data_IF_510359760711
#
_entry.id   IF_510359760711
#
_cell.length_a   1.000
_cell.length_b   1.000
_cell.length_c   1.000
_cell.angle_alpha   90.00
_cell.angle_beta   90.00
_cell.angle_gamma   90.00
#
_symmetry.space_group_name_H-M   'P 1'
#
loop_
_entity.id
_entity.type
_entity.pdbx_description
1 polymer ?
#
# COMPACT_ATOMS: atom_id res chain seq x y z
N UNK A 1 83.71 -37.87 0.35
CA UNK A 1 84.12 -36.54 0.40
C UNK A 1 83.95 -35.69 -0.97
N UNK A 2 82.33 -34.99 -0.86
CA UNK A 2 82.06 -33.90 -0.03
C UNK A 2 80.83 -33.43 -0.78
N UNK A 3 80.14 -33.26 0.25
CA UNK A 3 78.54 -33.06 -0.36
C UNK A 3 78.26 -31.38 -0.30
N UNK A 4 78.19 -30.64 -1.67
CA UNK A 4 77.25 -29.83 -1.20
C UNK A 4 75.59 -29.53 -0.84
N UNK A 5 75.18 -29.07 -0.19
CA UNK A 5 73.61 -28.54 0.19
C UNK A 5 73.35 -27.27 -0.64
N UNK A 6 72.43 -27.41 -1.47
CA UNK A 6 71.31 -25.91 -2.08
C UNK A 6 70.07 -26.50 -1.58
N UNK A 7 70.04 -25.63 -0.78
CA UNK A 7 68.76 -25.30 -0.18
C UNK A 7 67.87 -24.45 -1.26
N UNK A 8 66.45 -25.22 -1.69
CA UNK A 8 65.42 -24.72 -2.57
C UNK A 8 64.17 -24.31 -1.65
N UNK A 9 64.09 -22.80 -1.64
CA UNK A 9 62.85 -22.04 -1.12
C UNK A 9 61.72 -22.47 -1.32
N UNK A 10 60.77 -23.08 -0.68
CA UNK A 10 59.19 -23.15 -1.69
C UNK A 10 58.06 -21.67 -1.53
N UNK A 11 58.01 -21.05 -2.48
CA UNK A 11 57.11 -19.96 -2.13
C UNK A 11 55.78 -19.93 -2.74
N UNK A 12 54.96 -20.36 -1.32
CA UNK A 12 53.75 -20.81 -2.15
C UNK A 12 52.95 -19.70 -2.32
N UNK A 13 52.34 -19.74 -3.40
CA UNK A 13 51.40 -18.51 -4.01
C UNK A 13 49.79 -18.64 -3.46
N UNK A 14 49.42 -18.47 -2.84
CA UNK A 14 48.06 -18.82 -2.29
C UNK A 14 47.41 -17.64 -3.24
N UNK A 15 46.50 -18.33 -5.02
CA UNK A 15 45.86 -17.26 -5.45
C UNK A 15 44.66 -17.46 -4.38
N UNK A 16 44.26 -15.92 -4.12
CA UNK A 16 43.06 -15.66 -3.63
C UNK A 16 42.18 -15.47 -4.44
N UNK A 17 41.30 -16.64 -4.65
CA UNK A 17 39.92 -16.61 -5.39
C UNK A 17 38.59 -15.81 -5.11
N UNK A 18 38.37 -14.32 -5.33
CA UNK A 18 37.66 -13.86 -4.83
C UNK A 18 36.19 -14.63 -5.09
N UNK A 19 35.69 -15.14 -3.86
CA UNK A 19 34.44 -16.07 -4.15
C UNK A 19 33.30 -14.48 -3.83
N UNK A 20 32.99 -14.89 -5.44
CA UNK A 20 32.13 -13.86 -5.86
C UNK A 20 30.86 -14.78 -4.63
N UNK A 21 29.70 -13.81 -3.84
CA UNK A 21 28.80 -14.37 -3.63
C UNK A 21 27.60 -14.89 -4.59
N UNK A 22 27.21 -16.01 -4.67
CA UNK A 22 26.20 -16.12 -5.51
C UNK A 22 25.45 -15.79 -4.89
N UNK A 23 24.33 -15.07 -5.10
CA UNK A 23 22.85 -15.16 -4.78
C UNK A 23 22.48 -16.36 -4.69
N UNK A 24 22.11 -17.12 -3.91
CA UNK A 24 21.35 -18.25 -3.79
C UNK A 24 19.61 -17.75 -4.04
N UNK A 25 19.26 -18.16 -5.18
CA UNK A 25 17.71 -17.95 -5.03
C UNK A 25 17.21 -18.89 -4.33
N UNK A 26 17.08 -18.38 -2.75
CA UNK A 26 16.06 -19.42 -1.84
C UNK A 26 14.85 -19.49 -2.50
N UNK A 27 14.43 -20.92 -2.59
CA UNK A 27 13.16 -20.94 -2.95
C UNK A 27 12.03 -20.17 -2.47
N UNK A 28 10.99 -20.01 -2.65
CA UNK A 28 9.53 -19.11 -1.97
C UNK A 28 9.72 -19.90 -0.97
N UNK A 29 9.38 -19.50 -0.09
CA UNK A 29 8.75 -19.72 1.76
C UNK A 29 7.49 -20.07 1.75
N UNK A 30 6.88 -20.61 1.85
CA UNK A 30 5.23 -20.69 1.98
C UNK A 30 4.07 -21.50 3.30
N UNK A 31 3.81 -21.29 3.79
CA UNK A 31 2.47 -21.54 4.52
C UNK A 31 0.78 -21.47 3.95
N UNK A 32 0.65 -22.79 3.79
CA UNK A 32 -1.10 -22.69 3.21
C UNK A 32 -1.52 -21.76 1.83
N UNK A 33 -0.06 -21.19 1.32
CA UNK A 33 -0.42 -20.66 -0.25
C UNK A 33 1.00 -21.21 -0.92
N UNK A 34 0.26 -21.10 -2.35
CA UNK A 34 1.47 -21.28 -3.30
C UNK A 34 1.08 -20.32 -4.44
N UNK A 35 2.36 -20.36 -5.30
CA UNK A 35 2.56 -19.49 -6.38
C UNK A 35 1.57 -19.89 -7.41
N UNK A 36 0.73 -19.16 -8.36
CA UNK A 36 0.08 -19.17 -9.56
C UNK A 36 0.66 -18.63 -10.69
N UNK A 37 1.43 -17.41 -10.19
CA UNK A 37 1.63 -17.10 -11.73
C UNK A 37 2.82 -15.67 -11.27
N UNK A 38 3.81 -15.12 -12.01
CA UNK A 38 4.44 -13.72 -11.85
C UNK A 38 4.97 -12.91 -12.48
N UNK A 39 5.16 -12.30 -12.53
CA UNK A 39 5.70 -11.27 -13.32
C UNK A 39 6.85 -10.20 -12.90
N UNK A 40 8.14 -10.14 -13.43
CA UNK A 40 8.97 -9.07 -13.31
C UNK A 40 8.89 -7.58 -13.38
N UNK A 41 7.59 -7.39 -13.88
CA UNK A 41 7.61 -5.98 -14.06
C UNK A 41 8.91 -5.20 -14.95
N UNK A 42 9.04 -5.50 -15.60
CA UNK A 42 10.27 -4.74 -16.15
C UNK A 42 11.63 -4.63 -15.33
N UNK A 43 11.64 -5.52 -13.99
CA UNK A 43 12.33 -4.97 -12.92
C UNK A 43 12.49 -3.49 -12.23
N UNK A 44 11.56 -2.91 -12.63
CA UNK A 44 10.94 -1.23 -11.81
C UNK A 44 10.84 -1.61 -10.62
N UNK A 45 10.49 -0.86 -9.54
CA UNK A 45 10.60 -0.97 -8.20
C UNK A 45 8.92 -1.04 -8.07
N UNK A 46 8.35 -1.77 -6.95
CA UNK A 46 6.48 -1.98 -7.37
C UNK A 46 5.91 -1.17 -5.95
N UNK A 47 5.09 -0.55 -6.24
CA UNK A 47 4.23 0.06 -4.63
C UNK A 47 2.80 -0.60 -4.84
N UNK A 48 1.75 -0.13 -5.42
CA UNK A 48 0.84 -0.59 -5.47
C UNK A 48 0.36 -1.36 -6.40
N UNK A 49 -0.35 -2.49 -6.01
CA UNK A 49 -1.00 -3.13 -7.23
C UNK A 49 -2.71 -2.90 -6.93
N UNK A 50 -3.33 -3.04 -8.07
CA UNK A 50 -4.92 -3.33 -8.08
C UNK A 50 -5.35 -3.67 -9.32
N UNK A 51 -6.38 -4.50 -8.79
CA UNK A 51 -6.98 -5.60 -9.95
C UNK A 51 -8.33 -5.07 -10.56
N UNK A 52 -8.46 -4.47 -11.82
CA UNK A 52 -10.03 -4.64 -11.81
C UNK A 52 -10.95 -5.41 -13.01
N UNK A 53 -11.52 -5.90 -13.11
CA UNK A 53 -12.33 -6.28 -14.15
C UNK A 53 -13.39 -5.46 -14.99
N UNK A 54 -12.46 -5.73 -16.47
CA UNK A 54 -12.36 -5.14 -17.48
C UNK A 54 -13.39 -5.79 -18.39
N UNK A 55 -14.62 -6.09 -18.47
CA UNK A 55 -15.89 -6.89 -19.36
C UNK A 55 -15.13 -8.39 -19.08
N UNK A 56 -14.92 -9.27 -19.35
CA UNK A 56 -14.10 -10.52 -19.31
C UNK A 56 -13.04 -10.86 -19.25
N UNK A 57 -12.16 -9.27 -18.57
CA UNK A 57 -10.94 -9.45 -18.89
C UNK A 57 -10.44 -9.09 -16.95
N UNK A 58 -9.13 -9.84 -16.35
CA UNK A 58 -8.90 -9.03 -15.34
C UNK A 58 -7.85 -8.30 -15.68
N UNK A 59 -7.67 -7.28 -15.39
CA UNK A 59 -6.90 -6.16 -15.58
C UNK A 59 -5.55 -5.63 -14.01
N UNK A 60 -3.79 -6.15 -14.15
CA UNK A 60 -3.53 -5.44 -13.04
C UNK A 60 -3.19 -4.31 -13.29
N UNK A 61 -3.40 -2.86 -12.81
CA UNK A 61 -2.34 -1.61 -12.61
C UNK A 61 -1.75 -1.58 -11.49
N UNK A 62 -0.33 -1.70 -11.81
CA UNK A 62 0.62 -1.35 -10.56
C UNK A 62 1.48 -0.23 -10.62
N UNK A 63 1.43 0.46 -9.70
CA UNK A 63 1.87 1.48 -9.62
C UNK A 63 3.47 1.33 -9.34
N UNK A 64 4.41 2.13 -9.49
CA UNK A 64 5.94 2.26 -9.44
C UNK A 64 6.55 3.52 -8.39
N UNK A 65 6.97 3.05 -7.77
CA UNK A 65 8.49 3.78 -7.55
C UNK A 65 9.25 4.77 -8.64
N UNK A 66 9.81 6.04 -7.95
CA UNK A 66 10.65 6.69 -9.37
C UNK A 66 11.97 5.81 -9.76
N UNK A 67 12.53 6.05 -10.82
CA UNK A 67 13.50 4.75 -11.33
C UNK A 67 13.64 5.03 -12.31
N UNK A 68 14.97 4.83 -13.47
CA UNK A 68 14.56 4.73 -14.60
C UNK A 68 15.05 3.21 -15.11
N UNK A 69 13.79 2.72 -15.91
CA UNK A 69 14.71 0.77 -16.45
C UNK A 69 14.10 0.78 -17.99
N UNK A 70 14.49 0.27 -18.58
CA UNK A 70 14.32 -0.35 -20.05
C UNK A 70 13.18 -0.58 -20.45
N UNK A 71 12.18 -0.41 -21.10
CA UNK A 71 10.93 -0.72 -21.94
C UNK A 71 11.44 -1.58 -22.59
N UNK A 72 11.35 -3.12 -22.55
CA UNK A 72 11.33 -4.17 -23.81
C UNK A 72 10.24 -3.70 -24.88
N UNK A 73 8.87 -3.24 -24.62
CA UNK A 73 8.01 -2.68 -25.37
C UNK A 73 8.27 -1.59 -26.73
N UNK A 74 8.65 -0.73 -26.24
CA UNK A 74 9.08 0.35 -26.39
C UNK A 74 10.42 0.22 -27.64
N UNK A 75 11.23 -0.35 -26.67
CA UNK A 75 13.02 0.09 -26.85
C UNK A 75 13.72 1.36 -26.17
N UNK A 76 12.79 1.64 -25.23
CA UNK A 76 13.31 2.79 -24.69
C UNK A 76 13.35 3.14 -23.27
N UNK A 77 14.56 3.94 -22.69
CA UNK A 77 14.56 3.72 -20.75
C UNK A 77 13.43 4.90 -20.82
N UNK A 78 12.55 4.12 -19.98
CA UNK A 78 11.31 4.87 -19.36
C UNK A 78 11.33 5.14 -17.59
N UNK A 79 11.25 6.16 -17.14
CA UNK A 79 10.63 6.76 -16.12
C UNK A 79 9.48 5.84 -15.56
N UNK A 80 9.99 5.42 -14.22
CA UNK A 80 9.07 4.01 -13.68
C UNK A 80 7.80 5.15 -13.61
N UNK A 81 6.52 4.45 -14.05
CA UNK A 81 4.67 5.49 -13.64
C UNK A 81 4.67 3.61 -13.18
N UNK A 82 3.14 3.11 -14.32
CA UNK A 82 2.08 2.73 -14.06
C UNK A 82 2.49 1.64 -15.20
N UNK A 83 2.38 0.66 -14.50
CA UNK A 83 2.74 -1.18 -15.24
C UNK A 83 0.83 -1.63 -15.47
N UNK A 84 0.75 -1.74 -17.21
CA UNK A 84 -0.33 -2.21 -17.10
C UNK A 84 0.03 -3.83 -17.68
N UNK A 85 -0.98 -4.94 -16.94
CA UNK A 85 -1.20 -6.38 -17.05
C UNK A 85 -2.30 -7.01 -17.35
N UNK A 86 -2.44 -7.76 -18.51
CA UNK A 86 -3.82 -8.72 -18.18
C UNK A 86 -3.25 -10.09 -17.66
N UNK A 87 -4.16 -10.22 -16.34
CA UNK A 87 -4.12 -11.11 -15.38
C UNK A 87 -5.26 -11.98 -15.52
N UNK A 88 -6.04 -12.12 -16.56
CA UNK A 88 -7.08 -13.27 -16.73
C UNK A 88 -6.47 -14.31 -17.00
N UNK A 89 -5.58 -14.97 -17.16
CA UNK A 89 -4.94 -16.10 -16.94
C UNK A 89 -3.58 -15.77 -15.63
N UNK A 90 -4.09 -16.27 -14.77
CA UNK A 90 -3.00 -15.56 -13.70
C UNK A 90 -1.49 -16.87 -14.07
N UNK A 91 -1.66 -17.31 -14.26
CA UNK A 91 -0.60 -18.10 -14.25
C UNK A 91 0.48 -17.89 -15.58
N UNK A 92 0.01 -17.16 -16.31
CA UNK A 92 0.79 -16.29 -17.63
C UNK A 92 0.69 -14.74 -17.91
N UNK A 93 0.49 -13.64 -16.60
CA UNK A 93 0.40 -12.50 -16.64
C UNK A 93 0.86 -11.93 -18.07
N UNK A 94 0.33 -11.38 -18.82
CA UNK A 94 0.65 -10.26 -20.40
C UNK A 94 1.06 -8.92 -20.14
N UNK A 95 1.90 -8.34 -20.20
CA UNK A 95 2.41 -6.73 -20.04
C UNK A 95 2.01 -6.01 -21.42
N UNK A 96 1.15 -5.66 -21.14
CA UNK A 96 0.51 -4.60 -21.92
C UNK A 96 0.97 -3.14 -22.42
N UNK A 97 1.07 -2.72 -21.46
CA UNK A 97 1.56 -0.76 -21.70
C UNK A 97 2.54 -0.69 -20.15
N UNK A 98 3.01 0.33 -20.77
CA UNK A 98 3.50 1.19 -19.15
C UNK A 98 3.31 2.49 -19.58
N UNK A 99 2.74 3.36 -18.62
CA UNK A 99 2.50 5.19 -18.87
C UNK A 99 3.32 5.38 -17.62
N UNK A 100 4.42 6.05 -18.58
CA UNK A 100 5.69 7.13 -18.09
C UNK A 100 5.11 7.54 -16.82
N UNK A 101 5.97 7.73 -15.82
CA UNK A 101 5.75 8.50 -14.63
C UNK A 101 6.49 9.78 -14.04
N UNK A 102 7.00 10.28 -13.21
CA UNK A 102 7.76 11.54 -12.79
C UNK A 102 8.92 11.56 -12.72
N UNK A 103 10.15 12.07 -12.82
CA UNK A 103 11.67 11.73 -12.85
C UNK A 103 11.79 11.62 -11.03
N UNK A 104 12.70 11.48 -10.84
CA UNK A 104 13.09 10.89 -9.38
C UNK A 104 13.28 9.93 -9.11
N UNK A 105 13.53 9.27 -7.94
CA UNK A 105 14.26 8.04 -7.87
C UNK A 105 13.48 7.73 -5.91
N UNK A 106 12.78 6.46 -5.66
CA UNK A 106 11.80 6.06 -4.71
C UNK A 106 10.73 7.25 -4.97
N UNK A 107 10.23 7.33 -3.59
CA UNK A 107 8.80 7.94 -3.15
C UNK A 107 8.94 9.99 -4.24
N UNK A 108 10.32 10.29 -4.42
CA UNK A 108 10.52 11.61 -5.07
C UNK A 108 10.09 11.18 -6.35
N UNK A 109 9.82 10.27 -7.44
CA UNK A 109 9.40 10.07 -9.04
C UNK A 109 8.29 9.19 -8.76
N UNK A 110 8.19 8.45 -9.99
CA UNK A 110 7.11 7.50 -10.42
C UNK A 110 5.73 7.87 -10.54
N UNK A 111 4.59 6.76 -10.46
CA UNK A 111 3.45 7.55 -10.34
C UNK A 111 2.67 5.95 -9.22
N UNK A 112 2.86 5.82 -7.86
CA UNK A 112 3.50 5.02 -7.30
C UNK A 112 1.39 4.49 -6.64
N UNK A 113 0.27 5.44 -6.84
CA UNK A 113 -0.88 4.94 -6.66
C UNK A 113 -1.44 5.06 -7.38
N UNK A 114 -2.54 3.92 -7.76
CA UNK A 114 -3.57 3.58 -8.81
C UNK A 114 -4.83 3.47 -7.96
N UNK A 115 -5.97 4.06 -8.78
CA UNK A 115 -7.58 3.42 -8.31
C UNK A 115 -8.15 3.23 -10.03
N UNK A 116 -9.06 2.33 -10.15
CA UNK A 116 -9.62 2.25 -11.52
C UNK A 116 -11.20 2.20 -11.17
N UNK A 117 -11.83 3.29 -11.95
CA UNK A 117 -13.21 2.80 -12.12
C UNK A 117 -13.67 2.69 -13.30
N UNK A 118 -14.71 1.76 -13.47
CA UNK A 118 -15.32 1.87 -15.35
C UNK A 118 -16.31 3.05 -15.18
N UNK A 119 -16.45 3.45 -16.09
CA UNK A 119 -17.56 4.68 -16.33
C UNK A 119 -19.14 4.07 -16.07
N UNK A 120 -19.13 3.22 -16.38
CA UNK A 120 -20.79 2.76 -16.41
C UNK A 120 -20.92 2.83 -14.59
N UNK A 121 -20.45 2.60 -13.52
CA UNK A 121 -20.24 2.59 -12.56
C UNK A 121 -20.36 4.37 -11.63
N UNK A 122 -19.63 5.34 -12.77
CA UNK A 122 -19.45 6.48 -12.49
C UNK A 122 -20.90 7.16 -12.71
N UNK A 123 -21.21 8.37 -11.73
CA UNK A 123 -22.20 9.04 -12.19
C UNK A 123 -22.34 9.95 -13.61
N UNK A 124 -21.61 10.36 -13.82
CA UNK A 124 -21.45 11.30 -15.51
C UNK A 124 -20.46 10.93 -15.65
N UNK A 125 -20.74 9.54 -16.00
CA UNK A 125 -19.02 9.88 -17.23
C UNK A 125 -19.47 8.84 -18.42
N UNK A 126 -18.52 8.76 -19.09
CA UNK A 126 -19.02 7.56 -20.81
C UNK A 126 -18.84 6.54 -20.21
N UNK A 127 -20.13 6.23 -19.84
CA UNK A 127 -20.64 4.52 -19.51
C UNK A 127 -19.50 3.29 -20.41
N UNK A 128 -19.33 4.00 -21.76
CA UNK A 128 -18.26 2.47 -22.62
C UNK A 128 -17.12 2.86 -22.18
N UNK A 129 -16.79 3.29 -21.05
CA UNK A 129 -15.13 3.63 -20.85
C UNK A 129 -14.53 3.12 -19.49
N UNK A 130 -13.33 2.96 -19.59
CA UNK A 130 -12.71 2.68 -17.76
C UNK A 130 -11.19 3.73 -17.63
N UNK A 131 -11.71 4.35 -16.34
CA UNK A 131 -10.79 5.20 -15.97
C UNK A 131 -9.32 4.73 -15.02
N UNK A 132 -8.37 5.25 -15.12
CA UNK A 132 -7.06 4.99 -14.33
C UNK A 132 -7.03 6.83 -13.51
N UNK A 133 -7.35 6.83 -12.16
CA UNK A 133 -6.86 7.67 -11.38
C UNK A 133 -5.54 7.27 -11.12
N UNK A 134 -4.27 8.18 -11.26
CA UNK A 134 -3.28 7.89 -10.55
C UNK A 134 -2.19 9.16 -10.03
N UNK A 135 -1.05 8.90 -8.89
CA UNK A 135 -0.23 10.08 -9.14
C UNK A 135 1.03 10.14 -10.05
N UNK A 136 0.96 11.38 -10.22
CA UNK A 136 2.16 11.52 -11.05
C UNK A 136 3.95 12.18 -10.08
N UNK A 137 4.59 10.75 -9.34
CA UNK A 137 5.25 11.33 -8.63
C UNK A 137 4.82 12.17 -7.97
N UNK A 138 5.02 13.18 -7.32
CA UNK A 138 5.05 13.91 -6.63
C UNK A 138 4.46 15.96 -6.82
N UNK A 139 4.34 15.62 -8.28
CA UNK A 139 3.83 16.63 -9.22
C UNK A 139 2.51 16.82 -9.59
N UNK A 140 1.39 16.13 -9.49
CA UNK A 140 0.17 15.94 -9.87
C UNK A 140 -0.23 14.79 -9.70
N UNK A 141 -1.88 15.06 -9.64
CA UNK A 141 -2.63 13.76 -9.53
C UNK A 141 -3.57 13.71 -11.32
N UNK A 142 -3.44 12.66 -11.76
CA UNK A 142 -3.77 12.20 -13.08
C UNK A 142 -5.45 11.37 -13.42
N UNK A 143 -5.85 11.57 -14.41
CA UNK A 143 -6.77 10.86 -14.69
C UNK A 143 -6.31 10.48 -16.58
N UNK A 144 -6.55 9.00 -16.79
CA UNK A 144 -6.17 8.23 -17.90
C UNK A 144 -7.11 7.36 -18.15
N UNK A 145 -7.87 7.43 -20.01
CA UNK A 145 -8.71 6.63 -20.40
C UNK A 145 -7.68 5.29 -20.63
N UNK A 146 -8.27 4.12 -19.95
CA UNK A 146 -7.49 3.02 -20.06
C UNK A 146 -9.01 2.15 -20.48
N UNK A 147 -9.57 2.11 -21.41
CA UNK A 147 -10.93 1.19 -21.91
C UNK A 147 -10.03 0.05 -22.86
N UNK A 148 -8.88 1.23 -23.79
CA UNK A 148 -8.46 -0.10 -24.04
C UNK A 148 -6.91 -0.16 -23.40
N UNK A 149 -6.48 -0.88 -22.29
CA UNK A 149 -5.26 -1.46 -21.34
C UNK A 149 -3.88 -1.42 -22.64
N UNK A 150 -3.88 -1.45 -23.33
CA UNK A 150 -2.87 -1.90 -24.36
C UNK A 150 -2.76 0.09 -24.74
N UNK A 151 -3.59 0.83 -24.92
CA UNK A 151 -3.32 1.90 -25.50
C UNK A 151 -3.84 3.27 -24.67
N UNK A 152 -3.19 3.00 -23.76
CA UNK A 152 -3.94 4.32 -22.25
C UNK A 152 -3.73 5.61 -22.81
N UNK A 153 -4.44 6.56 -22.20
CA UNK A 153 -4.37 7.66 -22.99
C UNK A 153 -4.60 8.94 -22.06
N UNK A 154 -4.04 10.06 -21.64
CA UNK A 154 -4.56 11.16 -20.29
C UNK A 154 -5.62 11.78 -20.93
N UNK A 155 -6.61 11.51 -20.10
CA UNK A 155 -7.76 12.30 -20.52
C UNK A 155 -7.14 13.92 -19.86
N UNK A 156 -7.19 13.57 -18.41
CA UNK A 156 -6.87 15.51 -17.56
C UNK A 156 -5.79 15.17 -16.51
N UNK A 157 -5.76 16.11 -15.98
CA UNK A 157 -4.60 16.72 -14.99
C UNK A 157 -5.40 17.29 -13.63
N UNK A 158 -6.07 16.53 -12.46
CA UNK A 158 -7.03 17.07 -11.69
C UNK A 158 -6.41 18.58 -11.07
N UNK A 159 -5.14 18.28 -10.41
CA UNK A 159 -4.26 19.06 -9.94
C UNK A 159 -2.92 18.70 -9.80
N UNK A 160 -2.16 20.04 -10.08
CA UNK A 160 -0.90 20.14 -10.33
C UNK A 160 -0.21 21.06 -9.39
N UNK A 161 0.98 21.48 -9.76
CA UNK A 161 1.85 22.13 -8.86
C UNK A 161 2.03 21.32 -7.49
N UNK A 162 1.89 20.44 -7.27
CA UNK A 162 2.25 19.98 -5.76
C UNK A 162 3.86 19.27 -5.63
N UNK A 163 3.81 19.46 -4.11
CA UNK A 163 5.26 19.09 -4.10
C UNK A 163 5.58 18.02 -3.23
N UNK A 164 4.21 16.86 -2.90
CA UNK A 164 4.08 16.20 -2.44
C UNK A 164 2.59 15.71 -2.63
N UNK A 165 2.75 14.05 -3.13
CA UNK A 165 1.27 13.36 -3.36
C UNK A 165 1.40 11.94 -2.43
N UNK A 166 0.21 11.09 -2.50
CA UNK A 166 0.57 10.06 -1.81
C UNK A 166 -0.49 9.60 -2.48
N UNK A 167 -0.55 7.87 -1.69
CA UNK A 167 -2.48 7.37 -2.06
C UNK A 167 -3.44 7.99 -2.02
N UNK A 168 -3.93 7.80 -2.98
CA UNK A 168 -5.64 8.10 -3.20
C UNK A 168 -6.66 6.98 -3.30
N UNK A 169 -8.07 7.55 -3.05
CA UNK A 169 -8.92 6.39 -2.25
C UNK A 169 -10.28 7.30 -3.42
N UNK A 170 -10.62 6.32 -4.64
CA UNK A 170 -11.81 6.98 -5.24
C UNK A 170 -13.04 5.69 -4.93
N UNK A 171 -13.96 6.86 -4.62
CA UNK A 171 -15.47 5.86 -4.93
C UNK A 171 -16.13 5.75 -6.50
N UNK A 172 -16.17 4.69 -6.78
CA UNK A 172 -16.32 4.86 -8.11
C UNK A 172 -18.79 4.82 -8.63
N UNK A 173 -19.21 4.58 -7.07
CA UNK A 173 -20.52 4.90 -7.13
C UNK A 173 -20.60 6.42 -7.06
N UNK A 174 -19.98 7.00 -6.41
CA UNK A 174 -20.47 8.16 -5.90
C UNK A 174 -19.52 9.45 -6.73
N UNK A 175 -18.23 8.73 -6.94
CA UNK A 175 -17.54 9.82 -8.02
C UNK A 175 -16.63 10.47 -7.12
N UNK A 176 -16.12 10.42 -5.71
CA UNK A 176 -16.15 11.55 -4.82
C UNK A 176 -14.14 11.10 -4.57
N UNK A 177 -13.60 11.24 -4.71
CA UNK A 177 -11.74 10.68 -4.53
C UNK A 177 -11.30 11.69 -3.43
N UNK A 178 -10.41 11.32 -2.94
CA UNK A 178 -9.63 11.57 -1.55
C UNK A 178 -8.04 11.45 -1.85
N UNK A 179 -7.34 12.62 -2.41
CA UNK A 179 -6.16 12.56 -3.00
C UNK A 179 -5.15 13.21 -1.55
N UNK A 180 -4.33 12.29 -1.11
CA UNK A 180 -3.39 12.81 -0.43
C UNK A 180 -2.10 13.98 -1.36
N UNK A 181 -2.40 14.64 -0.58
CA UNK A 181 -1.47 15.67 -1.14
C UNK A 181 -0.88 16.55 -0.40
N UNK A 182 -0.06 17.18 -0.84
CA UNK A 182 0.44 19.05 -0.29
C UNK A 182 -0.32 19.92 0.42
N UNK A 183 -0.19 21.16 1.00
CA UNK A 183 -1.01 21.66 1.65
C UNK A 183 -1.23 22.98 0.38
N UNK A 184 -0.35 22.62 -1.17
CA UNK A 184 -0.37 23.74 -1.53
C UNK A 184 -1.66 23.95 -2.66
N UNK A 185 -1.95 25.74 -2.60
CA UNK A 185 -0.56 26.98 -2.48
C UNK A 185 -1.24 27.12 -1.21
N UNK A 186 -2.33 26.84 0.08
CA UNK A 186 -2.52 27.71 0.63
C UNK A 186 -1.10 26.90 1.67
N UNK A 187 -1.16 27.43 3.18
CA UNK A 187 -0.13 27.50 4.03
C UNK A 187 -0.59 26.39 5.32
N UNK A 188 -0.86 25.46 4.64
CA UNK A 188 -0.94 24.46 5.71
C UNK A 188 0.16 23.61 6.23
N UNK A 189 0.83 23.73 7.42
CA UNK A 189 1.75 23.43 8.44
C UNK A 189 1.84 21.66 8.36
N UNK A 190 2.03 20.46 7.13
CA UNK A 190 1.67 19.22 6.92
C UNK A 190 2.62 18.93 5.51
N UNK A 191 3.60 17.51 5.98
CA UNK A 191 3.74 17.54 4.20
C UNK A 191 2.33 16.93 3.53
N UNK A 192 1.45 16.18 4.17
CA UNK A 192 0.19 15.58 3.74
C UNK A 192 -0.74 15.65 3.86
N UNK A 193 -1.98 16.36 3.33
CA UNK A 193 -3.30 16.39 3.76
C UNK A 193 -4.38 15.71 2.53
N UNK A 194 -5.61 16.24 2.78
CA UNK A 194 -6.54 15.14 1.93
C UNK A 194 -7.18 16.70 0.91
N UNK A 195 -6.88 16.51 0.00
CA UNK A 195 -7.87 16.91 -1.67
C UNK A 195 -8.57 16.39 -1.90
N UNK A 196 -10.22 17.07 -1.77
CA UNK A 196 -11.51 16.12 -1.73
C UNK A 196 -11.72 16.83 -3.63
N UNK A 197 -12.41 15.61 -4.01
CA UNK A 197 -12.56 16.06 -5.32
C UNK A 197 -14.06 15.15 -5.65
N UNK A 198 -14.53 15.90 -6.52
CA UNK A 198 -15.80 15.21 -7.32
C UNK A 198 -15.38 14.91 -8.81
N UNK A 199 -15.51 13.49 -8.98
CA UNK A 199 -14.51 13.15 -10.28
C UNK A 199 -15.56 11.64 -10.89
N UNK A 200 -17.07 12.51 -10.39
CA UNK A 200 -18.13 12.13 -11.04
C UNK A 200 -18.09 11.71 -12.05
N UNK A 201 -17.49 12.94 -13.37
CA UNK A 201 -17.08 13.41 -14.75
C UNK A 201 -15.88 13.35 -14.63
N UNK A 202 -15.53 11.89 -14.71
CA UNK A 202 -13.55 12.27 -15.34
C UNK A 202 -12.98 13.22 -15.60
N UNK A 203 -13.55 13.66 -16.96
CA UNK A 203 -13.14 14.86 -17.82
C UNK A 203 -12.70 16.01 -17.14
N UNK A 204 -13.86 16.40 -15.98
CA UNK A 204 -14.14 18.13 -15.46
C UNK A 204 -14.15 17.46 -13.89
N UNK A 205 -12.97 17.12 -13.26
CA UNK A 205 -12.89 17.15 -11.95
C UNK A 205 -13.19 18.66 -11.49
N UNK A 206 -14.04 18.29 -10.14
CA UNK A 206 -14.64 19.84 -9.55
C UNK A 206 -14.10 19.59 -7.84
N UNK A 207 -13.10 20.31 -7.80
CA UNK A 207 -12.73 20.82 -5.97
C UNK A 207 -13.84 20.70 -5.27
N UNK A 208 -13.60 19.93 -3.81
CA UNK A 208 -14.44 20.07 -2.74
C UNK A 208 -13.97 20.67 -1.93
N UNK A 209 -13.10 20.53 -1.45
CA UNK A 209 -12.40 21.24 -0.09
C UNK A 209 -10.58 20.57 0.25
N UNK A 210 -10.48 21.00 0.95
CA UNK A 210 -9.41 20.86 1.77
C UNK A 210 -9.02 20.57 2.77
N UNK A 211 -8.73 18.94 3.18
CA UNK A 211 -9.36 18.47 5.06
C UNK A 211 -7.90 18.13 5.32
N UNK A 212 -8.30 17.93 6.61
CA UNK A 212 -6.56 17.21 7.95
C UNK A 212 -6.82 17.59 9.20
N UNK A 213 -6.32 17.58 9.79
CA UNK A 213 -6.07 17.08 11.52
C UNK A 213 -6.38 19.07 11.99
N UNK A 214 -7.12 19.45 13.00
CA UNK A 214 -6.71 20.38 13.88
C UNK A 214 -5.28 20.71 14.01
N UNK A 215 -4.86 21.95 13.51
CA UNK A 215 -3.47 22.40 13.75
C UNK A 215 -2.78 22.32 12.57
N UNK A 216 -3.06 21.99 11.31
CA UNK A 216 -2.33 21.63 10.22
C UNK A 216 -2.95 22.58 9.35
N UNK A 217 -4.03 23.35 9.24
CA UNK A 217 -4.80 24.39 8.67
C UNK A 217 -3.70 26.11 8.91
N UNK A 218 -3.72 26.65 7.30
CA UNK A 218 -3.37 27.55 7.47
C UNK A 218 -3.90 28.58 9.06
N UNK A 219 -2.63 29.40 8.90
CA UNK A 219 -2.68 30.32 10.13
C UNK A 219 -2.90 29.68 11.45
N UNK A 220 -2.96 28.47 11.71
CA UNK A 220 -2.17 27.71 12.82
C UNK A 220 -1.47 27.77 13.45
N UNK A 221 -1.21 27.80 14.98
CA UNK A 221 0.05 27.70 15.89
C UNK A 221 0.24 27.00 16.96
N UNK A 222 1.68 26.49 17.45
CA UNK A 222 1.71 25.34 18.22
C UNK A 222 2.30 24.13 17.41
N UNK A 223 2.13 22.80 17.95
CA UNK A 223 2.38 21.25 17.03
C UNK A 223 1.67 21.36 16.22
N UNK A 224 2.11 21.01 15.06
CA UNK A 224 0.99 20.44 14.08
C UNK A 224 1.30 19.09 14.12
N UNK A 225 0.25 18.49 14.06
CA UNK A 225 0.04 17.00 13.79
C UNK A 225 0.59 16.27 12.70
N UNK A 226 0.91 14.99 12.76
CA UNK A 226 2.12 14.39 11.46
C UNK A 226 0.35 13.98 10.46
N UNK A 227 1.29 14.07 9.02
CA UNK A 227 0.07 14.17 7.94
C UNK A 227 -0.39 12.81 7.81
N UNK A 228 -1.53 12.93 6.73
CA UNK A 228 -2.53 11.92 6.48
C UNK A 228 -1.41 10.46 5.78
N UNK A 229 -1.51 9.43 5.78
CA UNK A 229 -1.31 8.59 4.92
C UNK A 229 -2.11 8.24 3.80
N UNK A 230 -3.47 8.06 4.12
CA UNK A 230 -4.02 7.47 3.28
C UNK A 230 -5.37 7.23 3.94
N UNK A 231 -6.81 7.95 2.80
CA UNK A 231 -8.35 7.37 3.47
C UNK A 231 -8.57 6.52 2.64
N UNK A 232 -9.99 5.54 3.85
CA UNK A 232 -10.56 4.19 3.28
C UNK A 232 -11.95 5.14 3.26
N UNK A 233 -12.60 4.92 2.50
CA UNK A 233 -13.97 5.56 2.07
C UNK A 233 -14.99 3.68 2.52
N UNK A 234 -15.88 3.48 3.26
CA UNK A 234 -17.14 2.45 3.09
C UNK A 234 -18.43 3.04 3.93
N UNK A 235 -19.24 2.75 3.17
CA UNK A 235 -20.74 3.42 3.17
C UNK A 235 -20.95 4.98 3.49
N UNK A 236 -21.38 5.28 4.46
CA UNK A 236 -21.51 6.54 5.22
C UNK A 236 -20.09 7.01 5.68
N UNK A 237 -19.29 6.78 5.72
CA UNK A 237 -17.99 6.48 6.68
C UNK A 237 -16.36 7.05 5.90
N UNK A 238 -15.61 7.97 5.97
CA UNK A 238 -13.66 7.68 5.82
C UNK A 238 -13.71 7.67 6.75
N UNK A 239 -12.60 6.38 6.61
CA UNK A 239 -11.94 6.58 7.78
C UNK A 239 -9.92 6.66 7.51
N UNK A 240 -9.77 7.81 8.09
CA UNK A 240 -8.27 8.64 7.77
C UNK A 240 -7.24 7.69 8.45
N UNK A 241 -6.19 7.77 7.82
CA UNK A 241 -4.71 6.94 9.19
C UNK A 241 -3.79 8.17 8.79
N UNK A 242 -2.89 8.98 10.01
CA UNK A 242 -2.30 9.81 10.23
C UNK A 242 -0.88 9.13 10.47
N UNK A 243 -0.02 9.59 10.64
CA UNK A 243 1.30 9.39 11.25
C UNK A 243 1.51 7.95 10.47
N UNK A 244 2.22 7.79 9.97
CA UNK A 244 2.34 6.55 9.15
C UNK A 244 2.84 5.34 9.95
N UNK A 245 4.23 5.94 10.84
CA UNK A 245 4.93 4.85 11.78
C UNK A 245 5.43 5.47 13.06
N UNK A 246 4.46 6.85 13.28
CA UNK A 246 4.68 7.33 14.84
C UNK A 246 3.52 8.15 14.54
N UNK A 247 2.93 8.63 16.30
CA UNK A 247 2.52 9.63 16.82
C UNK A 247 0.75 9.10 15.74
N UNK A 248 0.97 8.46 15.59
CA UNK A 248 -0.44 7.69 14.77
C UNK A 248 -1.95 8.44 15.03
N UNK A 249 -2.33 8.45 13.92
CA UNK A 249 -3.91 8.72 14.71
C UNK A 249 -5.11 8.34 13.97
N UNK A 250 -5.66 7.40 13.74
CA UNK A 250 -7.40 7.08 13.15
C UNK A 250 -8.14 7.79 13.78
N UNK A 251 -9.04 8.71 11.92
CA UNK A 251 -10.01 9.44 12.37
C UNK A 251 -11.06 8.92 11.51
N UNK A 252 -12.08 9.30 11.95
CA UNK A 252 -13.60 8.80 11.71
C UNK A 252 -14.50 9.68 11.51
N UNK A 253 -14.99 9.78 10.31
CA UNK A 253 -15.60 11.00 9.58
C UNK A 253 -17.02 10.46 9.09
N UNK A 254 -17.82 11.00 9.33
CA UNK A 254 -18.94 11.30 8.60
C UNK A 254 -18.74 11.96 6.91
N UNK A 255 -19.18 10.99 6.47
CA UNK A 255 -18.77 11.32 4.85
C UNK A 255 -19.60 12.16 4.19
N UNK A 256 -21.13 12.35 4.63
CA UNK A 256 -22.32 13.42 4.37
C UNK A 256 -21.91 14.98 4.73
N UNK A 257 -21.81 14.95 6.30
CA UNK A 257 -20.89 16.27 6.91
C UNK A 257 -19.43 17.03 6.43
N UNK A 258 -18.98 15.45 5.73
CA UNK A 258 -17.71 15.76 5.29
C UNK A 258 -17.58 17.04 3.97
N UNK A 259 -18.50 16.83 2.88
CA UNK A 259 -19.27 17.15 1.38
C UNK A 259 -19.73 18.02 1.92
N UNK A 260 -20.78 18.09 2.97
CA UNK A 260 -21.86 19.47 2.98
C UNK A 260 -21.10 20.95 3.46
N UNK A 261 -20.41 20.21 4.40
CA UNK A 261 -19.65 21.35 5.78
C UNK A 261 -20.61 21.49 6.84
N UNK A 262 -20.14 22.23 7.69
CA UNK A 262 -21.34 22.98 8.59
C UNK A 262 -22.46 23.89 7.96
N UNK A 263 -23.76 23.63 8.07
CA UNK A 263 -24.59 24.63 7.77
C UNK A 263 -24.60 25.70 8.64
N UNK A 264 -24.19 25.88 9.94
CA UNK A 264 -23.88 26.99 10.51
C UNK A 264 -22.80 28.04 10.77
N UNK A 265 -22.15 27.20 9.71
CA UNK A 265 -21.08 28.37 8.87
C UNK A 265 -21.03 29.18 7.84
N UNK A 266 -20.52 30.75 8.03
CA UNK A 266 -20.53 31.04 6.94
C UNK A 266 -19.93 30.65 5.64
N UNK A 267 -19.28 29.93 5.42
CA UNK A 267 -17.82 29.21 5.26
C UNK A 267 -17.83 27.82 5.26
N UNK A 268 -19.01 26.98 4.98
CA UNK A 268 -19.16 25.75 5.06
C UNK A 268 -17.89 24.80 5.26
N UNK A 269 -16.98 25.00 4.06
CA UNK A 269 -15.87 23.73 3.63
C UNK A 269 -14.42 24.81 3.56
N UNK A 270 -14.47 25.72 4.37
CA UNK A 270 -12.84 26.51 5.02
C UNK A 270 -12.76 25.70 6.10
N UNK A 271 -10.81 25.44 6.06
CA UNK A 271 -10.51 24.77 6.71
C UNK A 271 -10.30 25.37 7.82
N UNK A 272 -11.23 25.99 8.96
CA UNK A 272 -11.54 26.05 10.04
C UNK A 272 -11.20 25.67 11.13
N UNK A 273 -11.10 25.36 12.42
CA UNK A 273 -10.82 24.06 13.14
C UNK A 273 -12.42 23.99 13.36
N UNK A 274 -13.20 24.57 13.29
CA UNK A 274 -15.01 24.50 13.82
C UNK A 274 -15.00 23.22 12.53
N UNK A 275 -14.59 24.02 11.06
CA UNK A 275 -15.51 22.47 10.15
C UNK A 275 -14.68 21.90 9.88
N UNK A 276 -13.41 21.31 10.99
CA UNK A 276 -12.66 20.49 10.32
C UNK A 276 -12.67 19.48 11.65
N UNK A 277 -13.42 20.03 12.65
CA UNK A 277 -13.87 19.07 13.36
C UNK A 277 -15.45 18.69 13.18
N UNK A 278 -15.94 19.57 12.83
CA UNK A 278 -17.89 19.23 12.54
C UNK A 278 -18.04 17.99 11.78
N UNK A 279 -17.15 17.35 10.43
CA UNK A 279 -17.64 16.02 10.41
C UNK A 279 -16.96 14.78 11.20
N UNK A 280 -15.74 15.37 12.21
CA UNK A 280 -15.45 14.06 12.73
C UNK A 280 -16.38 13.38 13.75
N UNK A 281 -16.61 12.37 13.98
CA UNK A 281 -17.46 11.16 14.75
C UNK A 281 -16.95 10.49 15.64
N UNK A 282 -15.31 10.33 15.98
CA UNK A 282 -14.39 10.02 16.39
C UNK A 282 -13.38 9.70 16.47
N UNK A 283 -11.95 9.12 17.23
CA UNK A 283 -10.77 9.60 16.92
C UNK A 283 -9.38 8.57 18.01
N UNK A 284 -8.69 7.83 17.44
CA UNK A 284 -8.23 7.42 18.29
C UNK A 284 -6.54 7.68 18.57
N UNK A 285 -6.24 8.33 19.14
CA UNK A 285 -4.83 8.90 19.08
C UNK A 285 -3.77 7.95 19.83
N UNK A 286 -2.70 7.47 18.74
CA UNK A 286 -2.18 6.23 19.07
C UNK A 286 -0.72 6.37 20.03
N UNK A 287 -0.41 5.30 20.62
CA UNK A 287 0.97 5.24 21.33
C UNK A 287 2.07 6.11 20.64
N UNK A 288 3.26 6.83 21.03
CA UNK A 288 4.25 7.65 19.53
C UNK A 288 4.85 7.03 19.07
N UNK A 289 5.05 5.48 19.41
CA UNK A 289 6.08 4.61 18.79
C UNK A 289 5.15 4.12 17.50
N UNK A 290 3.78 4.26 17.13
CA UNK A 290 3.14 3.63 16.70
C UNK A 290 2.45 4.47 15.74
N UNK A 291 1.70 4.08 14.58
CA UNK A 291 1.75 4.72 13.16
C UNK A 291 0.26 4.58 12.44
N UNK A 292 -0.01 5.34 12.01
CA UNK A 292 -1.81 5.07 11.36
C UNK A 292 -1.56 4.95 9.40
N UNK A 293 -1.13 3.81 8.54
CA UNK A 293 -0.49 3.62 7.51
C UNK A 293 -1.88 3.14 6.92
N UNK A 294 -2.35 2.20 7.12
CA UNK A 294 -3.86 1.97 6.74
C UNK A 294 -5.13 1.74 7.65
N UNK A 295 -5.99 2.49 7.52
CA UNK A 295 -7.41 2.13 8.14
C UNK A 295 -8.51 1.83 7.41
N UNK A 296 -8.40 -0.01 7.55
CA UNK A 296 -8.89 -0.91 6.41
C UNK A 296 -10.73 -0.86 7.23
N UNK A 297 -11.71 -0.71 7.48
CA UNK A 297 -13.01 -1.10 7.87
C UNK A 297 -13.30 -2.61 7.21
N UNK A 298 -13.44 -2.87 8.66
CA UNK A 298 -14.88 -4.15 8.99
C UNK A 298 -15.68 -4.18 9.34
N UNK A 299 -16.54 -3.79 8.42
CA UNK A 299 -18.11 -3.82 9.13
C UNK A 299 -19.14 -4.96 9.12
N UNK A 300 -19.79 -4.85 10.46
CA UNK A 300 -21.05 -5.98 10.21
C UNK A 300 -20.12 -7.28 10.60
N UNK A 301 -19.51 -7.33 11.46
CA UNK A 301 -18.67 -8.79 11.86
C UNK A 301 -19.77 -9.10 12.97
N UNK A 302 -20.08 -10.33 12.66
CA UNK A 302 -20.58 -11.65 13.87
C UNK A 302 -19.92 -12.44 14.42
N UNK A 303 -19.52 -11.46 15.93
CA UNK A 303 -18.32 -12.32 16.69
C UNK A 303 -19.08 -13.47 17.56
N UNK A 304 -18.32 -14.78 17.09
CA UNK A 304 -19.52 -16.24 17.44
C UNK A 304 -19.28 -16.59 18.42
N UNK A 305 -18.31 -16.28 19.18
CA UNK A 305 -18.68 -16.69 20.67
C UNK A 305 -19.15 -15.80 21.65
N UNK A 306 -19.86 -14.30 21.23
CA UNK A 306 -20.70 -13.53 21.22
C UNK A 306 -21.71 -14.35 21.01
N UNK A 307 -22.54 -15.36 20.20
CA UNK A 307 -23.56 -15.55 19.89
C UNK A 307 -24.67 -15.69 20.59
N UNK A 308 -24.58 -15.92 21.96
CA UNK A 308 -25.41 -15.96 23.15
C UNK A 308 -25.59 -14.79 23.59
N UNK A 309 -25.18 -13.86 23.88
CA UNK A 309 -25.14 -12.44 24.24
C UNK A 309 -26.27 -11.78 23.92
N UNK A 310 -27.12 -10.81 24.66
CA UNK A 310 -28.46 -10.07 24.44
C UNK A 310 -27.68 -9.05 24.08
N UNK A 311 -26.40 -8.31 23.44
CA UNK A 311 -26.19 -7.22 22.96
C UNK A 311 -24.55 -7.46 22.53
N UNK A 312 -24.19 -7.16 21.39
CA UNK A 312 -22.68 -6.90 20.83
C UNK A 312 -22.48 -8.29 20.11
N UNK A 313 -23.60 -8.98 19.51
CA UNK A 313 -23.06 -9.83 19.04
C UNK A 313 -22.85 -9.80 17.17
N UNK A 314 -22.98 -8.52 16.75
CA UNK A 314 -22.38 -8.12 15.60
C UNK A 314 -21.88 -6.94 16.27
N UNK A 315 -20.28 -6.42 15.08
CA UNK A 315 -19.30 -5.39 15.99
C UNK A 315 -18.57 -4.83 14.43
N UNK A 316 -18.34 -3.57 14.44
CA UNK A 316 -17.22 -2.75 13.37
C UNK A 316 -16.09 -2.79 13.96
N UNK A 317 -14.97 -2.98 12.89
CA UNK A 317 -13.61 -2.49 13.49
C UNK A 317 -13.17 -2.10 11.98
N UNK A 318 -11.77 -1.50 12.63
CA UNK A 318 -10.75 -0.96 11.34
C UNK A 318 -9.35 -1.55 11.88
N UNK A 319 -9.19 -2.08 10.82
CA UNK A 319 -7.97 -2.73 10.74
C UNK A 319 -6.75 -1.94 11.09
N UNK A 320 -6.29 -0.97 11.19
CA UNK A 320 -5.14 -0.33 11.51
C UNK A 320 -3.80 -0.47 11.50
N UNK A 321 -2.97 -0.71 10.43
CA UNK A 321 -1.71 -1.55 10.11
C UNK A 321 -1.15 0.35 10.51
N UNK A 322 0.28 0.26 11.21
CA UNK A 322 1.36 1.43 11.32
C UNK A 322 2.10 0.78 10.04
N UNK A 323 3.10 1.31 9.83
CA UNK A 323 4.75 1.17 9.05
C UNK A 323 5.59 0.88 9.44
N UNK A 324 6.15 -0.44 9.38
CA UNK A 324 7.87 -0.33 9.27
C UNK A 324 9.05 0.63 8.51
N UNK A 325 9.51 1.09 8.91
CA UNK A 325 10.31 2.33 7.89
C UNK A 325 11.64 1.89 8.27
N UNK A 326 12.64 1.73 9.17
CA UNK A 326 13.87 1.22 9.31
C UNK A 326 14.04 -0.44 9.14
N UNK A 327 15.09 -0.70 8.32
CA UNK A 327 16.04 -1.64 7.58
C UNK A 327 16.59 -2.10 9.07
N UNK A 328 16.19 -3.55 8.95
CA UNK A 328 16.96 -5.00 10.55
C UNK A 328 16.49 -4.21 11.05
N UNK A 329 15.76 -3.73 11.67
CA UNK A 329 14.56 -3.51 13.00
C UNK A 329 15.47 -2.37 13.57
N UNK A 330 15.79 -1.36 13.18
CA UNK A 330 16.53 -0.21 13.65
C UNK A 330 15.39 0.57 14.60
N UNK A 331 14.52 0.22 14.60
CA UNK A 331 13.32 1.06 14.93
C UNK A 331 12.18 0.38 16.23
N UNK A 332 11.78 0.67 16.82
CA UNK A 332 10.39 -0.15 18.33
C UNK A 332 9.44 -0.65 16.91
N UNK A 333 9.25 -2.06 17.27
CA UNK A 333 8.70 -3.10 16.50
C UNK A 333 6.99 -2.22 15.93
N UNK A 334 7.00 -2.16 15.08
CA UNK A 334 5.37 -1.42 14.24
C UNK A 334 4.30 -2.71 14.27
N UNK A 335 3.47 -2.49 14.82
CA UNK A 335 1.95 -3.63 14.36
C UNK A 335 1.03 -3.34 14.08
N UNK A 336 0.19 -4.41 13.57
CA UNK A 336 -1.39 -4.01 13.59
C UNK A 336 -2.19 -4.08 14.51
N UNK A 337 -3.10 -3.12 14.20
CA UNK A 337 -4.29 -3.21 15.70
C UNK A 337 -5.83 -3.64 15.03
N UNK A 338 -6.31 -4.34 15.97
CA UNK A 338 -8.19 -4.43 15.58
C UNK A 338 -8.44 -3.06 16.35
N UNK A 339 -9.37 -2.84 15.85
CA UNK A 339 -9.94 -1.12 16.44
C UNK A 339 -11.22 -1.44 16.75
N UNK A 340 -12.47 -1.70 17.53
CA UNK A 340 -13.51 -2.15 17.92
C UNK A 340 -14.25 -0.11 17.60
N UNK A 341 -14.59 -0.19 16.58
CA UNK A 341 -15.71 1.25 16.44
C UNK A 341 -17.19 1.16 16.00
N UNK A 342 -17.39 -0.20 16.91
CA UNK A 342 -18.69 -0.02 17.26
C UNK A 342 -19.26 0.77 17.93
N UNK A 343 -19.09 1.66 18.69
CA UNK A 343 -19.11 2.56 18.73
C UNK A 343 -18.49 3.84 18.56
N UNK A 344 -18.47 4.64 16.96
CA UNK A 344 -17.67 5.42 16.61
C UNK A 344 -16.92 6.15 17.19
N UNK A 345 -17.61 6.90 17.91
CA UNK A 345 -17.34 8.34 18.89
C UNK A 345 -16.37 7.78 20.16
N UNK A 346 -16.13 6.92 20.25
CA UNK A 346 -15.16 5.59 21.36
C UNK A 346 -14.38 4.65 20.84
N UNK A 347 -13.63 5.19 19.33
CA UNK A 347 -12.61 3.98 19.33
C UNK A 347 -11.62 3.15 19.89
N UNK A 348 -11.43 1.86 20.07
CA UNK A 348 -10.92 1.46 20.64
C UNK A 348 -9.81 0.15 20.20
N UNK A 349 -8.53 0.39 20.70
CA UNK A 349 -7.85 -1.33 20.54
C UNK A 349 -8.09 -2.42 21.22
N UNK A 350 -8.58 -3.39 20.67
CA UNK A 350 -9.26 -4.82 21.22
C UNK A 350 -7.90 -5.99 20.84
N UNK A 351 -6.99 -6.21 20.02
CA UNK A 351 -6.23 -6.71 19.69
C UNK A 351 -5.17 -6.24 18.56
N UNK A 352 -3.58 -7.08 19.11
CA UNK A 352 -2.33 -6.67 17.79
C UNK A 352 -2.29 -7.86 17.37
N UNK A 353 -1.77 -7.46 15.99
CA UNK A 353 -1.28 -8.35 15.07
C UNK A 353 0.52 -8.31 15.06
N UNK A 354 0.89 -9.13 15.15
CA UNK A 354 2.36 -9.10 14.80
C UNK A 354 2.82 -10.44 14.11
N UNK A 355 4.27 -10.73 13.25
CA UNK A 355 4.76 -11.71 12.88
C UNK A 355 5.75 -12.02 13.68
N UNK A 356 6.31 -12.96 14.51
CA UNK A 356 7.29 -13.16 15.29
C UNK A 356 8.91 -13.58 14.34
N UNK A 357 9.98 -12.70 14.88
CA UNK A 357 11.44 -12.22 14.11
C UNK A 357 11.71 -13.41 14.04
N UNK A 358 11.78 -14.83 14.79
CA UNK A 358 11.76 -16.25 15.02
C UNK A 358 10.70 -17.31 14.42
N UNK A 359 11.14 -17.84 13.89
CA UNK A 359 12.46 -18.68 13.11
C UNK A 359 12.45 -18.20 11.81
N UNK A 360 12.00 -17.24 11.87
CA UNK A 360 12.62 -16.44 10.29
C UNK A 360 13.76 -15.33 10.22
N UNK A 361 14.53 -15.39 11.55
CA UNK A 361 15.60 -14.24 11.29
C UNK A 361 15.35 -12.96 10.72
N UNK A 362 14.35 -12.27 10.08
CA UNK A 362 13.90 -11.61 9.32
C UNK A 362 14.47 -10.31 9.57
N UNK A 363 15.23 -9.92 10.43
CA UNK A 363 16.07 -8.74 11.34
C UNK A 363 17.17 -8.80 10.35
N UNK A 364 17.73 -10.32 10.60
CA UNK A 364 19.10 -10.69 9.88
C UNK A 364 18.85 -10.27 8.72
N UNK A 365 17.78 -11.15 7.64
CA UNK A 365 17.83 -11.46 6.56
C UNK A 365 18.03 -9.58 5.65
N UNK A 366 18.19 -8.69 6.46
CA UNK A 366 18.29 -7.56 5.90
C UNK A 366 17.06 -6.90 5.02
N UNK A 367 17.25 -5.80 4.35
CA UNK A 367 15.51 -5.02 4.40
C UNK A 367 14.67 -4.61 5.68
N UNK A 368 13.35 -4.20 5.08
CA UNK A 368 12.54 -3.37 6.57
C UNK A 368 11.64 -5.36 6.94
N UNK A 369 11.86 -5.40 8.32
CA UNK A 369 10.73 -6.23 8.72
C UNK A 369 9.09 -5.85 9.90
N UNK A 370 8.28 -5.44 9.06
CA UNK A 370 7.58 -5.54 10.09
C UNK A 370 5.98 -5.23 9.13
N UNK A 371 5.09 -4.75 9.56
CA UNK A 371 3.85 -4.05 8.31
C UNK A 371 4.30 -3.08 7.80
N UNK A 372 3.53 -3.44 6.72
CA UNK A 372 3.20 -1.62 5.44
C UNK A 372 1.81 -1.17 5.57
N UNK A 373 1.34 -2.32 4.74
CA UNK A 373 -0.47 -2.09 4.48
C UNK A 373 -1.06 -3.54 4.42
N UNK A 374 -2.62 -3.18 4.67
CA UNK A 374 -3.44 -4.31 4.39
C UNK A 374 -3.70 -4.09 2.43
N UNK A 375 -4.17 -5.54 2.47
CA UNK A 375 -5.40 -5.38 0.89
C UNK A 375 -5.58 -4.31 0.96
N UNK A 376 -7.24 -3.59 0.14
CA UNK A 376 -7.61 -2.47 0.35
C UNK A 376 -9.56 -3.05 -0.33
N UNK A 377 -8.89 -3.59 -1.21
CA UNK A 377 -10.04 -4.34 -1.61
C UNK A 377 -11.43 -5.01 -0.86
N UNK A 378 -12.52 -4.73 -1.10
CA UNK A 378 -13.73 -5.37 -0.38
C UNK A 378 -14.45 -6.66 -1.22
N UNK A 379 -14.23 -7.23 -1.68
CA UNK A 379 -14.09 -8.88 -2.49
C UNK A 379 -14.91 -9.38 -1.31
N UNK A 380 -16.31 -9.72 -1.61
CA UNK A 380 -16.82 -10.91 -0.49
C UNK A 380 -16.06 -11.85 -0.38
N UNK A 381 -15.42 -13.02 -1.05
CA UNK A 381 -14.49 -13.77 -1.01
C UNK A 381 -13.54 -14.00 0.06
N UNK A 382 -13.30 -12.91 0.98
CA UNK A 382 -12.24 -12.57 2.25
C UNK A 382 -12.93 -11.73 2.77
N UNK A 383 -13.60 -10.79 2.82
CA UNK A 383 -13.82 -10.17 3.81
C UNK A 383 -15.01 -10.15 4.87
N UNK A 384 -14.93 -9.82 6.09
CA UNK A 384 -15.07 -10.30 7.12
C UNK A 384 -14.54 -11.42 7.60
N UNK A 385 -13.33 -12.46 6.86
CA UNK A 385 -12.71 -13.55 7.56
C UNK A 385 -11.13 -13.61 7.32
N UNK A 386 -10.48 -12.97 5.99
CA UNK A 386 -9.11 -12.80 6.25
C UNK A 386 -8.93 -11.33 5.52
N UNK A 387 -7.89 -10.95 6.43
CA UNK A 387 -6.98 -9.73 5.55
C UNK A 387 -5.60 -10.27 5.20
N UNK A 388 -5.19 -9.56 4.70
CA UNK A 388 -3.61 -9.55 4.21
C UNK A 388 -2.81 -8.61 4.07
N UNK A 389 -1.62 -9.04 4.90
CA UNK A 389 -0.46 -7.97 5.33
C UNK A 389 0.34 -8.00 4.33
N UNK A 390 1.00 -6.56 3.48
CA UNK A 390 2.21 -6.66 3.14
C UNK A 390 3.28 -6.06 4.06
N UNK A 391 4.21 -7.19 4.36
CA UNK A 391 5.35 -7.42 5.48
C UNK A 391 6.53 -7.02 5.07
N UNK A 392 6.71 -6.43 4.29
CA UNK A 392 8.39 -6.07 3.83
C UNK A 392 8.79 -7.91 3.28
N UNK A 393 10.07 -7.82 3.81
CA UNK A 393 11.06 -9.19 3.64
C UNK A 393 10.41 -10.18 4.18
N UNK A 394 9.33 -10.22 5.40
CA UNK A 394 8.14 -11.82 5.88
C UNK A 394 6.97 -11.62 4.95
N UNK A 395 7.02 -11.00 3.43
CA UNK A 395 6.31 -11.35 2.17
C UNK A 395 4.77 -11.03 2.80
N UNK A 396 3.69 -11.49 2.24
CA UNK A 396 2.32 -11.58 2.81
C UNK A 396 1.95 -12.48 3.77
N UNK A 397 0.83 -11.86 4.38
CA UNK A 397 0.82 -12.67 5.87
C UNK A 397 -0.74 -12.39 5.60
N UNK A 398 -1.68 -13.50 5.80
CA UNK A 398 -2.47 -14.10 5.47
C UNK A 398 -3.22 -13.84 7.21
N UNK A 399 -3.84 -13.26 7.79
CA UNK A 399 -4.41 -13.21 9.32
C UNK A 399 -6.12 -13.32 9.11
N UNK A 400 -6.69 -14.65 9.91
CA UNK A 400 -7.95 -14.58 10.61
C UNK A 400 -8.48 -13.62 11.24
N UNK A 401 -9.37 -13.29 10.83
CA UNK A 401 -10.14 -11.89 11.81
C UNK A 401 -11.38 -11.99 12.19
N UNK A 402 -11.78 -13.37 11.72
CA UNK A 402 -13.37 -14.02 12.46
C UNK A 402 -13.15 -14.43 13.50
N UNK A 403 -12.40 -14.09 14.81
CA UNK A 403 -12.17 -13.67 16.27
C UNK A 403 -11.06 -12.13 16.16
N UNK A 404 -11.88 -11.37 16.00
CA UNK A 404 -11.47 -9.72 15.70
C UNK A 404 -10.62 -9.53 17.37
N UNK A 405 -10.71 -10.33 18.89
CA UNK A 405 -10.06 -10.25 19.26
C UNK A 405 -8.63 -10.89 19.66
N UNK A 406 -8.58 -11.83 18.89
CA UNK A 406 -7.25 -12.89 19.22
C UNK A 406 -7.17 -13.20 17.35
N UNK A 407 -6.92 -11.99 16.48
CA UNK A 407 -5.88 -12.08 15.13
C UNK A 407 -4.90 -13.59 15.15
N UNK A 408 -5.48 -14.40 14.07
CA UNK A 408 -4.33 -15.41 13.66
C UNK A 408 -3.62 -15.82 12.17
N UNK A 409 -2.13 -16.09 12.25
CA UNK A 409 -2.16 -16.17 10.96
C UNK A 409 -2.81 -17.86 10.70
N UNK A 410 -3.28 -17.53 9.13
CA UNK A 410 -3.61 -18.29 8.54
C UNK A 410 -2.67 -19.17 7.22
N UNK A 411 -2.01 -18.20 7.11
CA UNK A 411 -0.79 -18.86 6.14
C UNK A 411 -0.28 -17.49 5.66
N UNK A 412 1.16 -17.72 4.87
CA UNK A 412 2.03 -16.50 4.49
C UNK A 412 2.58 -17.37 3.05
N UNK A 413 3.04 -15.90 1.78
CA UNK A 413 3.59 -16.32 0.91
C UNK A 413 5.45 -15.47 0.91
N UNK A 414 6.15 -15.77 1.20
CA UNK A 414 7.72 -15.00 0.81
C UNK A 414 8.13 -15.00 -0.70
N UNK A 415 8.32 -14.44 -1.59
CA UNK A 415 9.00 -14.46 -2.77
C UNK A 415 10.52 -15.27 -2.39
N UNK A 416 11.34 -15.59 -3.50
CA UNK A 416 12.25 -15.95 -3.65
C UNK A 416 13.02 -14.87 -4.08
N UNK A 417 14.35 -14.47 -3.88
CA UNK A 417 14.91 -12.96 -4.50
C UNK A 417 15.07 -14.13 -5.78
N UNK A 418 15.30 -12.82 -6.92
CA UNK A 418 15.48 -13.01 -8.16
C UNK A 418 17.07 -12.03 -8.88
N UNK A 419 17.31 -12.16 -9.59
CA UNK A 419 19.38 -11.26 -10.34
C UNK A 419 18.33 -9.94 -9.88
N UNK A 420 16.99 -9.74 -10.49
CA UNK A 420 16.43 -8.65 -10.34
C UNK A 420 15.97 -7.45 -8.71
N UNK A 421 16.37 -8.58 -7.92
CA UNK A 421 16.32 -8.04 -6.23
C UNK A 421 17.68 -7.22 -6.05
N UNK A 422 16.77 -6.14 -5.79
CA UNK A 422 17.80 -4.69 -5.12
C UNK A 422 18.00 -5.09 -4.11
N UNK A 423 19.66 -4.59 -3.86
CA UNK A 423 20.44 -4.47 -2.08
C UNK A 423 19.26 -3.88 -1.47
N UNK A 424 19.35 -3.89 -0.16
CA UNK A 424 18.81 -3.22 0.77
C UNK A 424 19.66 -2.87 2.43
N UNK A 425 20.06 -1.31 2.62
CA UNK A 425 21.71 -1.28 2.98
C UNK A 425 21.26 -0.62 4.20
N UNK A 426 21.91 -0.92 5.65
CA UNK A 426 22.19 -0.03 6.72
C UNK A 426 23.44 0.47 6.93
N UNK A 427 23.46 2.05 7.29
CA UNK A 427 24.36 2.55 7.87
C UNK A 427 25.19 1.38 9.09
N UNK A 428 25.87 1.07 9.13
CA UNK A 428 27.39 0.30 10.42
C UNK A 428 28.58 1.26 10.16
N UNK A 429 28.71 2.23 11.17
CA UNK A 429 29.93 3.10 11.60
C UNK A 429 30.31 4.40 10.20
N UNK A 430 28.94 4.67 9.59
CA UNK A 430 29.60 5.35 8.53
C UNK A 430 29.78 4.50 7.03
N UNK A 431 30.08 3.43 7.25
CA UNK A 431 29.92 2.58 6.08
C UNK A 431 28.22 1.87 6.02
N UNK A 432 28.38 1.68 4.58
CA UNK A 432 26.68 0.69 3.94
C UNK A 432 27.50 -0.18 4.12
N UNK A 433 26.51 -1.09 4.80
CA UNK A 433 26.06 -2.35 4.16
C UNK A 433 25.32 -3.08 4.09
N UNK A 434 25.21 -3.62 3.10
CA UNK A 434 23.89 -4.53 2.06
C UNK A 434 23.80 -5.45 1.92
N UNK A 435 22.24 -5.96 1.79
CA UNK A 435 21.64 -7.27 1.38
C UNK A 435 20.67 -7.45 0.81
N UNK A 436 20.68 -8.65 -0.52
CA UNK A 436 19.74 -8.46 -1.19
C UNK A 436 18.56 -9.08 -0.54
N UNK A 437 17.31 -8.55 -0.58
CA UNK A 437 16.45 -9.31 -0.08
C UNK A 437 14.85 -8.58 -0.28
N UNK A 438 14.06 -9.32 -0.51
CA UNK A 438 12.68 -9.06 -0.97
C UNK A 438 12.30 -8.11 -0.06
N UNK A 439 10.76 -7.09 -0.70
CA UNK A 439 10.33 -5.94 -0.23
C UNK A 439 8.79 -6.17 -0.27
N UNK A 440 8.05 -7.25 -0.27
CA UNK A 440 6.80 -7.20 -0.60
C UNK A 440 5.86 -5.99 0.41
N UNK A 441 5.54 -4.86 -0.63
CA UNK A 441 5.34 -3.71 -0.50
C UNK A 441 3.74 -3.34 -0.61
N UNK A 442 3.27 -3.95 -1.25
CA UNK A 442 1.46 -3.98 -0.99
C UNK A 442 1.53 -5.58 -1.35
N UNK A 443 -0.21 -5.17 -1.12
CA UNK A 443 -0.36 -6.71 -1.13
C UNK A 443 -2.32 -6.17 -2.30
N UNK A 444 -2.88 -6.85 -2.66
CA UNK A 444 -4.32 -6.58 -3.32
C UNK A 444 -4.80 -8.35 -3.69
N UNK A 445 -6.26 -8.11 -3.42
CA UNK A 445 -6.85 -9.10 -3.94
C UNK A 445 -7.88 -9.08 -4.77
N UNK A 446 -8.47 -9.80 -6.13
CA UNK A 446 -9.32 -9.70 -6.42
C UNK A 446 -10.71 -10.72 -6.02
N UNK A 447 -11.64 -10.68 -7.18
CA UNK A 447 -12.80 -11.23 -6.68
C UNK A 447 -12.77 -12.92 -6.89
N UNK A 448 -11.86 -13.21 -7.30
CA UNK A 448 -11.32 -14.89 -7.66
C UNK A 448 -10.97 -15.40 -6.40
N UNK A 449 -10.43 -14.27 -5.62
CA UNK A 449 -9.79 -15.03 -4.42
C UNK A 449 -8.35 -14.92 -4.68
N UNK A 450 -7.55 -14.55 -6.00
CA UNK A 450 -6.18 -14.53 -5.72
C UNK A 450 -5.66 -12.99 -5.22
N UNK A 451 -4.40 -13.15 -4.52
CA UNK A 451 -3.70 -12.67 -3.76
C UNK A 451 -2.64 -11.97 -5.12
N UNK A 452 -2.24 -10.50 -4.63
CA UNK A 452 -1.11 -10.02 -5.70
C UNK A 452 -0.24 -9.24 -4.66
N UNK A 453 0.91 -9.80 -4.94
CA UNK A 453 1.85 -9.04 -4.41
C UNK A 453 2.88 -8.24 -4.81
N UNK A 454 2.79 -7.41 -4.54
CA UNK A 454 3.98 -6.20 -5.18
C UNK A 454 5.35 -5.72 -4.33
N UNK A 455 6.49 -5.94 -5.04
CA UNK A 455 7.50 -5.91 -4.28
C UNK A 455 8.57 -4.26 -4.55
N UNK A 456 8.75 -3.70 -3.97
CA UNK A 456 9.39 -2.66 -4.16
C UNK A 456 11.03 -2.54 -4.28
N UNK A 457 11.57 -3.80 -3.95
CA UNK A 457 13.13 -4.50 -4.59
C UNK A 457 13.17 -4.58 -5.48
N UNK A 458 11.99 -4.50 -6.38
CA UNK A 458 11.89 -4.71 -7.92
C UNK A 458 12.30 -6.72 -8.13
N UNK A 459 11.66 -7.31 -7.26
CA UNK A 459 11.47 -8.94 -7.26
C UNK A 459 10.26 -9.24 -8.26
N UNK A 460 9.34 -8.23 -8.22
CA UNK A 460 8.54 -8.28 -9.48
C UNK A 460 6.74 -8.59 -8.96
N UNK A 461 6.08 -9.01 -9.81
CA UNK A 461 4.53 -9.23 -9.10
C UNK A 461 4.47 -10.72 -9.00
N UNK A 462 4.07 -10.94 -7.84
CA UNK A 462 3.91 -12.49 -7.58
C UNK A 462 2.08 -12.69 -7.79
N UNK A 463 1.55 -13.34 -7.91
CA UNK A 463 0.47 -14.22 -7.76
C UNK A 463 -0.01 -15.31 -7.12
N UNK A 464 -1.13 -15.19 -6.22
CA UNK A 464 -0.98 -16.36 -5.24
C UNK A 464 -2.28 -17.17 -4.84
N UNK A 465 -2.18 -18.22 -4.51
CA UNK A 465 -4.25 -18.42 -3.77
C UNK A 465 -3.52 -19.38 -2.25
N UNK A 466 -5.04 -19.85 -1.91
CA UNK A 466 -4.73 -20.66 -0.66
C UNK A 466 -4.62 -22.06 -1.13
N UNK A 467 -3.86 -22.63 -0.56
CA UNK A 467 -4.07 -24.36 -0.57
C UNK A 467 -4.97 -24.66 0.35
N UNK A 468 -4.94 -26.17 0.20
CA UNK A 468 -5.65 -27.41 1.31
C UNK A 468 -7.17 -26.30 1.84
N UNK A 469 -6.92 -26.65 2.92
CA UNK A 469 -8.48 -26.61 4.00
C UNK A 469 -8.95 -24.94 3.51
N UNK A 470 -7.94 -24.69 3.61
CA UNK A 470 -8.19 -22.69 3.66
C UNK A 470 -8.36 -22.13 2.42
N UNK A 471 -8.67 -23.24 1.46
CA UNK A 471 -9.94 -22.76 0.17
C UNK A 471 -10.74 -22.60 0.43
N UNK A 472 -11.79 -23.46 2.04
CA UNK A 472 -13.01 -23.47 1.95
C UNK A 472 -13.40 -22.29 2.67
N UNK A 473 -12.44 -21.31 3.42
CA UNK A 473 -12.59 -20.12 3.65
C UNK A 473 -13.07 -19.26 2.86
N UNK A 474 -12.66 -19.02 1.62
CA UNK A 474 -12.89 -18.58 0.45
C UNK A 474 -12.71 -19.51 -1.09
N UNK A 475 -14.59 -19.47 -0.68
CA UNK A 475 -15.41 -20.50 -2.11
C UNK A 475 -15.15 -19.42 -3.22
N UNK A 476 -14.35 -20.48 -4.10
CA UNK A 476 -14.67 -19.45 -5.72
C UNK A 476 -16.43 -18.90 -6.08
#
# INVERSE_FOLDING_TARGET
MTRVRSLVAATLLVAGGAALGAAQSAAPEAQNMRLVGQHDLQARSAYQPLVHKQGDRFIAYVGHHGGLRRNPLTGRDELNGTSILDVTDARAPRYLAHIPGAPGEAEEGGASMVRVCAGATLPRADTSKTYLLRTMGNLSHEIWDVSDPARPAQLTTIVAGLRQTHKNWWECDTGIAYLVSDGRPAGWRTNRMTKIYDLGDPAHPRFIRDFGLTGQEPGATGTAPEGVHGPIARANRVYFAYGTGSKGVLQIVDRAKLLAGDPASSAPLEPTPANLKYPQIGRLDMSPDWGGHTSFPILGMRVGEFGPNTRGVTRDFVLLVSESLKNECQEPRQLTFLVDVTNESTPFSVATFQVPEKPGDFCSRGGRFGPHSSNESFAPVHYGKLVFLAYFNAGVRAVDVRDPFRPREAGYFIPATTSNTDKRCVDVGGTPRCKVAIQTNNVEIDDRGLIYLADRANTGLHIVEFTGELRSLSPR
#
